data_IF_641002352319
#
_entry.id   IF_641002352319
#
_cell.length_a   1.000
_cell.length_b   1.000
_cell.length_c   1.000
_cell.angle_alpha   90.00
_cell.angle_beta   90.00
_cell.angle_gamma   90.00
#
_symmetry.space_group_name_H-M   'P 1'
#
loop_
_entity.id
_entity.type
_entity.pdbx_description
1 polymer ?
#
# COMPACT_ATOMS: atom_id res chain seq x y z
N UNK A 1 19.60 -4.68 23.01
CA UNK A 1 18.11 -3.76 23.50
C UNK A 1 17.52 -3.42 22.04
N UNK A 2 16.53 -4.68 21.46
CA UNK A 2 15.51 -4.12 21.14
C UNK A 2 14.56 -3.17 21.75
N UNK A 3 14.62 -1.92 21.25
CA UNK A 3 13.36 -0.96 21.72
C UNK A 3 12.07 -1.09 21.64
N UNK A 4 11.76 -2.04 20.83
CA UNK A 4 10.21 -2.01 20.08
C UNK A 4 10.48 -3.39 19.36
N UNK A 5 9.33 -3.95 19.41
CA UNK A 5 9.06 -5.69 18.55
C UNK A 5 7.90 -5.37 18.00
N UNK A 6 8.06 -5.87 16.78
CA UNK A 6 6.49 -6.00 16.08
C UNK A 6 5.84 -7.27 15.80
N UNK A 7 4.80 -7.17 15.93
CA UNK A 7 3.44 -8.21 15.42
C UNK A 7 3.17 -7.58 14.27
N UNK A 8 3.01 -8.79 13.70
CA UNK A 8 2.12 -8.81 12.21
C UNK A 8 1.18 -9.79 12.84
N UNK A 9 -0.05 -8.34 11.92
CA UNK A 9 -1.60 -8.68 12.34
C UNK A 9 -1.92 -9.34 11.29
N UNK A 10 -2.28 -10.56 10.95
CA UNK A 10 -3.37 -10.97 9.61
C UNK A 10 -4.90 -11.04 9.40
N UNK A 11 -5.12 -9.77 8.85
CA UNK A 11 -6.74 -10.13 8.14
C UNK A 11 -6.82 -11.03 6.95
N UNK A 12 -8.53 -9.96 6.77
CA UNK A 12 -9.23 -10.45 5.75
C UNK A 12 -8.47 -9.74 4.20
N UNK A 13 -8.63 -9.97 3.67
CA UNK A 13 -8.28 -9.35 1.97
C UNK A 13 -9.19 -8.06 1.99
N UNK A 14 -8.49 -7.38 1.95
CA UNK A 14 -9.72 -5.61 1.82
C UNK A 14 -10.18 -5.34 0.69
N UNK A 15 -11.13 -5.07 0.56
CA UNK A 15 -12.00 -4.89 -1.13
C UNK A 15 -12.27 -3.28 -0.58
N UNK A 16 -12.63 -2.41 -1.85
CA UNK A 16 -13.27 -1.24 -2.24
C UNK A 16 -14.52 -0.95 -1.85
N UNK A 17 -14.37 0.20 -1.02
CA UNK A 17 -15.40 0.46 -0.07
C UNK A 17 -15.64 -0.31 0.66
N UNK A 18 -15.15 -0.91 1.64
CA UNK A 18 -14.93 -1.83 2.47
C UNK A 18 -14.85 -0.77 4.13
N UNK A 19 -15.81 -0.79 5.56
CA UNK A 19 -15.45 -0.55 6.57
C UNK A 19 -13.59 -1.05 7.25
N UNK A 20 -12.65 -0.21 6.50
CA UNK A 20 -11.57 -0.66 6.92
C UNK A 20 -11.34 -0.13 8.87
N UNK A 21 -12.32 0.96 9.47
CA UNK A 21 -11.87 0.99 10.59
C UNK A 21 -12.61 -0.24 11.36
N UNK A 22 -13.35 -0.87 11.08
CA UNK A 22 -13.50 -2.01 11.99
C UNK A 22 -13.18 -3.33 11.69
N UNK A 23 -12.57 -3.02 10.24
CA UNK A 23 -10.81 -4.40 9.87
C UNK A 23 -9.70 -3.85 11.11
N UNK A 24 -9.68 -2.94 11.22
CA UNK A 24 -8.55 -2.52 11.84
C UNK A 24 -8.31 -3.08 13.56
N UNK A 25 -9.98 -2.38 13.79
CA UNK A 25 -9.86 -2.58 15.01
C UNK A 25 -9.87 -3.96 15.18
N UNK A 26 -10.81 -4.96 15.12
CA UNK A 26 -11.02 -6.29 15.22
C UNK A 26 -9.67 -6.68 14.89
N UNK A 27 -8.56 -6.40 13.87
CA UNK A 27 -7.37 -7.04 13.79
C UNK A 27 -6.64 -6.78 14.73
N UNK A 28 -6.54 -5.65 15.79
CA UNK A 28 -5.83 -5.64 16.98
C UNK A 28 -6.44 -5.76 18.20
N UNK A 29 -7.42 -5.41 18.30
CA UNK A 29 -7.90 -6.13 19.34
C UNK A 29 -7.86 -7.13 20.14
N UNK A 30 -7.24 -6.76 21.30
CA UNK A 30 -6.81 -7.76 22.45
C UNK A 30 -5.07 -7.92 21.96
N UNK A 31 -4.78 -7.40 21.32
CA UNK A 31 -3.16 -7.52 21.20
C UNK A 31 -2.12 -6.14 20.93
N UNK A 32 -2.63 -5.38 21.35
CA UNK A 32 -1.90 -3.86 21.87
C UNK A 32 -2.44 -3.05 22.99
N UNK A 33 -1.42 -2.37 23.76
CA UNK A 33 -1.84 -1.87 24.94
C UNK A 33 -1.54 0.03 24.27
N UNK A 34 -2.70 1.06 25.32
CA UNK A 34 -1.89 2.10 25.39
C UNK A 34 0.07 3.04 24.93
N UNK A 35 -0.32 3.17 23.94
CA UNK A 35 1.41 3.69 23.61
C UNK A 35 1.77 2.52 22.96
N UNK A 36 1.16 1.81 22.16
CA UNK A 36 1.58 0.98 20.93
C UNK A 36 1.60 1.38 19.65
N UNK A 37 2.57 1.58 18.39
CA UNK A 37 1.48 1.98 17.58
C UNK A 37 1.49 1.22 16.30
N UNK A 38 -0.24 1.43 15.39
CA UNK A 38 -0.56 0.38 14.49
C UNK A 38 0.12 0.62 13.22
N UNK A 39 0.76 0.26 12.57
CA UNK A 39 1.49 0.29 11.03
C UNK A 39 0.09 -0.25 10.15
N UNK A 40 0.21 0.76 9.22
CA UNK A 40 -0.84 0.68 7.90
C UNK A 40 -0.72 0.53 6.62
N UNK A 41 -0.30 -0.32 5.76
CA UNK A 41 0.00 -0.46 4.46
C UNK A 41 -0.76 0.85 4.20
N UNK A 42 -0.33 2.21 3.28
CA UNK A 42 -0.70 2.68 2.79
C UNK A 42 -1.77 2.26 1.40
N UNK A 43 -1.65 1.29 0.34
CA UNK A 43 -1.96 0.40 -0.25
C UNK A 43 -2.96 0.04 0.68
N UNK A 44 -3.38 -0.21 1.85
CA UNK A 44 -4.87 -1.02 2.00
C UNK A 44 -5.86 0.15 2.50
N UNK A 45 -4.73 1.18 2.75
CA UNK A 45 -6.55 2.32 3.03
C UNK A 45 -6.86 2.46 1.97
N UNK A 46 -5.60 2.78 1.07
CA UNK A 46 -6.00 3.21 -0.53
C UNK A 46 -7.17 2.66 -0.90
N UNK A 47 -6.57 1.39 -1.00
CA UNK A 47 -7.86 0.18 -2.19
C UNK A 47 -9.10 0.42 -1.08
N UNK A 48 -9.17 0.35 0.23
CA UNK A 48 -10.56 0.79 1.20
C UNK A 48 -11.12 1.68 0.78
N UNK A 49 -10.35 2.92 0.43
CA UNK A 49 -10.78 4.33 0.27
C UNK A 49 -11.41 4.22 -1.49
N UNK A 50 -11.46 3.47 -1.73
CA UNK A 50 -11.86 3.11 -3.51
C UNK A 50 -11.47 4.45 -4.17
N UNK A 51 -9.36 4.61 -4.20
CA UNK A 51 -8.58 4.98 -4.87
C UNK A 51 -7.94 4.46 -5.85
N UNK A 52 -8.38 3.18 -6.13
CA UNK A 52 -8.56 2.34 -7.60
C UNK A 52 -8.99 3.03 -9.03
N UNK A 53 -8.46 2.98 -9.66
CA UNK A 53 -8.94 3.73 -11.04
C UNK A 53 -8.10 2.59 -11.99
N UNK A 54 -9.15 2.78 -13.05
CA UNK A 54 -8.92 1.83 -14.28
C UNK A 54 -8.34 3.01 -15.34
N UNK A 55 -6.91 1.91 -15.12
CA UNK A 55 -5.50 3.42 -16.22
C UNK A 55 -6.16 3.04 -17.48
N UNK A 56 -6.81 2.40 -18.11
CA UNK A 56 -7.49 2.10 -19.50
C UNK A 56 -8.28 3.49 -19.94
N UNK A 57 -8.90 4.19 -19.03
CA UNK A 57 -9.11 5.63 -18.50
C UNK A 57 -8.15 6.43 -18.61
N UNK A 58 -6.58 6.64 -18.51
CA UNK A 58 -5.46 7.32 -18.35
C UNK A 58 -5.03 7.70 -19.51
N UNK A 59 -4.44 8.71 -20.68
CA UNK A 59 -4.30 8.53 -21.50
C UNK A 59 -2.85 9.16 -21.19
N UNK A 60 -1.34 8.75 -21.98
CA UNK A 60 -0.25 9.07 -20.80
C UNK A 60 0.13 10.42 -22.12
N UNK A 61 0.87 11.18 -21.22
CA UNK A 61 1.43 12.19 -21.93
C UNK A 61 2.74 11.91 -22.84
N UNK A 62 3.55 12.61 -23.04
CA UNK A 62 4.78 11.86 -24.11
C UNK A 62 5.93 11.83 -23.07
N UNK A 63 6.15 12.51 -21.91
CA UNK A 63 6.57 12.21 -21.30
C UNK A 63 6.98 10.60 -19.94
N UNK A 64 5.56 10.59 -19.84
CA UNK A 64 5.49 9.44 -19.11
C UNK A 64 5.37 7.98 -20.18
N UNK A 65 5.30 8.31 -21.46
CA UNK A 65 5.65 7.45 -21.95
C UNK A 65 7.12 7.13 -22.25
N UNK A 66 8.30 8.26 -22.43
CA UNK A 66 9.72 7.63 -22.06
C UNK A 66 10.05 7.36 -20.91
N UNK A 67 9.07 7.35 -19.54
CA UNK A 67 9.71 7.29 -18.89
C UNK A 67 9.25 5.42 -18.38
N UNK A 68 8.36 5.40 -18.82
CA UNK A 68 7.62 3.84 -19.25
C UNK A 68 8.39 3.08 -20.18
N UNK A 69 8.60 3.34 -21.52
CA UNK A 69 9.56 2.47 -22.28
C UNK A 69 11.07 2.92 -22.77
N UNK A 70 11.72 3.63 -22.21
CA UNK A 70 13.36 3.75 -22.15
C UNK A 70 13.84 3.94 -20.52
N UNK A 71 13.51 4.51 -20.11
CA UNK A 71 14.16 5.01 -18.50
C UNK A 71 13.74 4.25 -17.94
N UNK A 72 12.51 3.53 -17.63
CA UNK A 72 12.28 2.36 -16.53
C UNK A 72 13.50 1.09 -16.95
N UNK A 73 12.95 0.68 -18.18
CA UNK A 73 13.52 -0.84 -18.86
C UNK A 73 15.27 -0.43 -18.82
N UNK A 74 15.62 0.50 -19.81
CA UNK A 74 17.09 0.63 -20.10
C UNK A 74 17.89 0.89 -19.10
N UNK A 75 17.91 2.46 -18.85
CA UNK A 75 18.65 2.86 -17.75
C UNK A 75 18.37 2.64 -16.29
N UNK A 76 17.29 2.05 -15.68
CA UNK A 76 17.20 1.56 -14.43
C UNK A 76 17.52 0.07 -14.63
N UNK A 77 17.23 -1.15 -15.62
CA UNK A 77 17.33 -2.14 -15.82
C UNK A 77 18.76 -2.63 -15.98
N UNK A 78 19.44 -1.95 -16.85
CA UNK A 78 20.90 -2.18 -17.05
C UNK A 78 21.97 -1.64 -16.64
N UNK A 79 21.92 -0.03 -16.06
CA UNK A 79 22.63 0.97 -15.56
C UNK A 79 22.82 0.78 -14.12
N UNK A 80 21.47 0.66 -13.73
CA UNK A 80 21.60 0.99 -12.21
C UNK A 80 21.19 0.07 -11.19
N UNK A 81 21.14 -1.28 -11.79
CA UNK A 81 20.43 -2.22 -10.91
C UNK A 81 18.94 -2.30 -10.15
#
# INVERSE_FOLDING_TARGET
MTKYKALAVVTKFWRSGENYIEEIVSGVSGKVVDGDFVVISEKALSTALNNIVDENWVKPSLGAKVIAKWWMPIVWGYFLG
#
